data_IF_174329095644
#
_entry.id   IF_174329095644
#
_cell.length_a   1.000
_cell.length_b   1.000
_cell.length_c   1.000
_cell.angle_alpha   90.00
_cell.angle_beta   90.00
_cell.angle_gamma   90.00
#
_symmetry.space_group_name_H-M   'P 1'
#
loop_
_entity.id
_entity.type
_entity.pdbx_description
1 polymer ?
#
# COMPACT_ATOMS: atom_id res chain seq x y z
N UNK A 1 -7.11 0.86 -14.87
CA UNK A 1 -5.69 1.26 -14.19
C UNK A 1 -5.00 0.37 -13.09
N UNK A 2 -4.00 0.83 -13.09
CA UNK A 2 -2.85 0.68 -11.63
C UNK A 2 -4.00 0.00 -10.40
N UNK A 3 -5.29 0.99 -10.00
CA UNK A 3 -5.46 0.28 -8.97
C UNK A 3 -6.57 -0.49 -9.18
N UNK A 4 -7.24 -1.21 -10.42
CA UNK A 4 -7.80 -2.10 -10.96
C UNK A 4 -6.80 -3.27 -11.16
N UNK A 5 -5.97 -2.88 -11.81
CA UNK A 5 -4.94 -4.32 -11.42
C UNK A 5 -4.48 -4.57 -9.94
N UNK A 6 -4.61 -3.75 -9.15
CA UNK A 6 -4.33 -4.52 -7.53
C UNK A 6 -5.45 -4.91 -7.08
N UNK A 7 -6.33 -4.49 -7.49
CA UNK A 7 -7.59 -5.28 -6.79
C UNK A 7 -7.77 -6.55 -7.29
N UNK A 8 -7.89 -6.97 -9.03
CA UNK A 8 -7.47 -8.18 -9.73
C UNK A 8 -6.35 -8.93 -9.03
N UNK A 9 -5.32 -8.53 -8.80
CA UNK A 9 -4.29 -9.38 -8.23
C UNK A 9 -4.77 -9.71 -7.17
N UNK A 10 -4.87 -8.99 -6.11
CA UNK A 10 -5.67 -9.67 -4.67
C UNK A 10 -6.76 -10.42 -4.82
N UNK A 11 -7.58 -10.43 -5.66
CA UNK A 11 -8.67 -11.77 -5.60
C UNK A 11 -8.15 -12.86 -6.00
N UNK A 12 -7.21 -12.45 -6.77
CA UNK A 12 -6.21 -13.90 -7.27
C UNK A 12 -5.79 -14.70 -6.50
N UNK A 13 -4.79 -13.74 -5.73
CA UNK A 13 -3.97 -13.83 -4.07
C UNK A 13 -5.56 -14.61 -3.04
N UNK A 14 -6.56 -14.34 -2.87
CA UNK A 14 -7.31 -14.52 -2.24
C UNK A 14 -8.08 -15.67 -2.13
N UNK A 15 -7.71 -16.52 -3.46
CA UNK A 15 -8.24 -17.65 -4.16
C UNK A 15 -7.11 -18.90 -3.55
N UNK A 16 -5.68 -18.61 -3.14
CA UNK A 16 -4.67 -19.91 -2.88
C UNK A 16 -4.14 -19.19 -1.15
N UNK A 17 -4.74 -18.47 -0.46
CA UNK A 17 -4.26 -18.07 0.76
C UNK A 17 -4.66 -18.59 1.69
N UNK A 18 -4.47 -18.21 2.86
CA UNK A 18 -5.05 -18.97 3.92
C UNK A 18 -6.19 -18.13 4.37
N UNK A 19 -7.08 -19.04 4.80
CA UNK A 19 -8.34 -17.65 5.25
C UNK A 19 -7.98 -16.65 6.42
N UNK A 20 -6.87 -17.38 7.32
CA UNK A 20 -6.13 -16.38 8.03
C UNK A 20 -4.94 -15.82 8.31
N UNK A 21 -4.85 -15.71 7.09
CA UNK A 21 -3.11 -14.84 6.60
C UNK A 21 -3.25 -13.68 7.12
N UNK A 22 -1.89 -13.61 7.07
CA UNK A 22 -1.54 -11.94 7.68
C UNK A 22 -0.66 -11.58 5.90
N UNK A 23 -1.60 -10.33 5.48
CA UNK A 23 -1.24 -10.04 4.17
C UNK A 23 -0.64 -8.90 4.85
N UNK A 24 0.92 -8.90 4.79
CA UNK A 24 1.61 -7.20 4.78
C UNK A 24 2.46 -6.30 3.80
N UNK A 25 2.02 -5.58 3.52
CA UNK A 25 2.72 -4.46 2.43
C UNK A 25 3.27 -3.55 2.73
N UNK A 26 4.44 -3.07 1.70
CA UNK A 26 5.22 -2.50 2.01
C UNK A 26 4.69 -1.42 0.81
N UNK A 27 3.85 -0.40 0.90
CA UNK A 27 3.47 0.52 -0.32
C UNK A 27 4.10 1.77 -0.79
N UNK A 28 4.89 2.15 -1.71
CA UNK A 28 5.29 3.34 -2.14
C UNK A 28 4.29 4.34 -3.05
N UNK A 29 4.48 5.56 -2.58
CA UNK A 29 3.24 6.61 -2.88
C UNK A 29 3.86 8.20 -3.69
N UNK A 30 3.87 8.68 -4.71
CA UNK A 30 4.63 9.49 -4.79
C UNK A 30 3.82 10.59 -4.09
N UNK A 31 2.36 10.63 -4.05
CA UNK A 31 1.00 11.53 -3.68
C UNK A 31 0.40 10.47 -2.96
N UNK A 32 0.81 10.73 -1.49
CA UNK A 32 -0.17 9.61 -0.81
C UNK A 32 -1.59 10.16 -0.45
N UNK A 33 -1.69 11.44 -0.36
CA UNK A 33 -3.07 11.92 -0.09
C UNK A 33 -4.16 11.55 -0.77
N UNK A 34 -3.68 11.14 -2.16
CA UNK A 34 -4.70 10.86 -3.64
C UNK A 34 -4.47 9.40 -3.96
N UNK A 35 -3.30 8.41 -3.52
CA UNK A 35 -2.95 7.45 -3.93
C UNK A 35 -3.64 6.54 -2.69
N UNK A 36 -3.60 6.71 -1.69
CA UNK A 36 -3.40 5.92 -0.40
C UNK A 36 -4.84 5.38 -0.22
N UNK A 37 -6.01 6.49 -0.15
CA UNK A 37 -7.59 6.04 -0.19
C UNK A 37 -7.73 5.28 -1.77
N UNK A 38 -7.29 5.51 -2.86
CA UNK A 38 -7.34 4.58 -3.91
C UNK A 38 -6.97 3.11 -3.83
N UNK A 39 -6.04 3.02 -3.24
CA UNK A 39 -5.24 1.37 -2.78
C UNK A 39 -5.92 0.94 -1.74
N UNK A 40 -6.63 1.76 -0.48
CA UNK A 40 -7.01 0.78 0.46
C UNK A 40 -8.77 0.79 -0.08
N UNK A 41 -8.80 1.44 -0.97
CA UNK A 41 -10.68 0.80 -2.00
C UNK A 41 -10.13 -0.12 -2.18
N UNK A 42 -8.82 -0.76 -3.28
CA UNK A 42 -8.69 -1.36 -3.75
C UNK A 42 -8.79 -2.80 -3.00
N UNK A 43 -8.04 -3.13 -2.09
CA UNK A 43 -7.84 -3.36 -1.03
C UNK A 43 -9.27 -4.16 -0.40
N UNK A 44 -9.86 -3.57 -0.41
CA UNK A 44 -11.47 -3.69 0.44
C UNK A 44 -12.06 -4.09 -1.00
N UNK A 45 -11.92 -3.57 -2.02
CA UNK A 45 -12.84 -4.42 -3.43
C UNK A 45 -12.61 -5.96 -3.54
N UNK A 46 -11.44 -6.36 -3.31
CA UNK A 46 -11.08 -7.67 -3.44
C UNK A 46 -11.12 -8.63 -1.97
N UNK A 47 -11.78 -8.18 -1.13
CA UNK A 47 -12.34 -8.71 0.02
C UNK A 47 -11.31 -8.97 1.33
N UNK A 48 -10.35 -7.44 1.12
CA UNK A 48 -9.43 -7.35 2.24
C UNK A 48 -10.31 -6.71 3.47
N UNK A 49 -9.23 -6.74 4.93
CA UNK A 49 -9.63 -5.72 5.83
C UNK A 49 -8.47 -5.49 6.43
N UNK A 50 -8.15 -4.13 6.45
CA UNK A 50 -7.01 -3.21 7.12
C UNK A 50 -6.85 -3.68 8.41
N UNK A 51 -5.90 -3.87 9.26
CA UNK A 51 -6.03 -4.26 10.55
C UNK A 51 -4.82 -3.62 11.03
N UNK A 52 -4.53 -3.52 12.46
CA UNK A 52 -3.35 -2.43 12.91
C UNK A 52 -2.55 -3.53 13.66
N UNK A 53 -2.25 -4.50 13.82
CA UNK A 53 -1.47 -5.50 14.79
C UNK A 53 -0.24 -4.54 15.37
N UNK A 54 0.33 -3.55 14.74
CA UNK A 54 1.52 -3.45 15.28
C UNK A 54 1.58 -1.90 16.35
N UNK A 55 0.12 -1.72 15.96
CA UNK A 55 -0.14 -0.03 16.58
C UNK A 55 -1.71 -0.24 17.74
N UNK A 56 -1.33 -0.22 18.77
CA UNK A 56 -2.53 0.71 19.45
C UNK A 56 -3.77 1.66 19.56
N UNK A 57 -3.14 2.39 18.06
CA UNK A 57 -3.96 3.60 17.96
C UNK A 57 -4.16 3.24 16.62
N UNK A 58 -4.15 2.55 16.09
CA UNK A 58 -4.57 2.39 14.38
C UNK A 58 -4.17 3.36 13.85
N UNK A 59 -2.83 3.02 13.74
CA UNK A 59 -1.99 4.10 12.91
C UNK A 59 -1.35 3.61 12.05
N UNK A 60 -1.02 3.49 11.28
CA UNK A 60 -0.10 3.55 10.15
C UNK A 60 1.28 3.77 10.05
N UNK A 61 2.22 2.37 9.97
CA UNK A 61 3.90 3.06 10.09
C UNK A 61 4.54 3.70 8.64
N UNK A 62 4.65 4.72 8.67
CA UNK A 62 5.18 5.72 7.50
C UNK A 62 6.46 6.16 7.33
N UNK A 63 7.41 6.05 6.23
CA UNK A 63 8.52 6.80 6.02
C UNK A 63 9.16 7.10 4.63
N UNK A 64 9.91 8.56 4.62
CA UNK A 64 9.99 8.99 4.04
C UNK A 64 11.10 8.34 3.31
N UNK A 65 11.00 8.09 2.09
CA UNK A 65 12.13 7.33 1.04
C UNK A 65 12.78 9.11 0.41
N UNK A 66 14.17 8.69 0.22
CA UNK A 66 14.66 9.95 -0.28
C UNK A 66 14.92 9.74 -1.42
N UNK A 67 15.20 10.65 -2.05
CA UNK A 67 15.28 11.11 -3.78
C UNK A 67 16.48 10.15 -4.26
N UNK A 68 16.48 9.17 -5.23
CA UNK A 68 17.92 8.45 -5.55
C UNK A 68 18.43 9.49 -6.44
N UNK A 69 20.05 9.23 -6.38
CA UNK A 69 20.83 10.75 -6.98
C UNK A 69 20.05 10.43 -8.51
N UNK A 70 19.87 9.07 -9.23
CA UNK A 70 19.83 9.22 -10.85
C UNK A 70 18.17 9.89 -10.96
N UNK A 71 17.23 10.23 -10.26
CA UNK A 71 16.48 10.95 -10.70
C UNK A 71 16.74 12.38 -10.27
N UNK A 72 17.73 12.87 -9.36
CA UNK A 72 17.79 14.94 -9.54
C UNK A 72 18.79 14.86 -10.62
N UNK A 73 19.83 14.01 -11.54
CA UNK A 73 19.87 14.80 -13.00
C UNK A 73 19.10 14.46 -14.01
N UNK A 74 17.72 14.53 -13.95
CA UNK A 74 17.16 14.74 -15.21
C UNK A 74 16.26 15.95 -14.65
N UNK A 75 16.55 16.81 -13.70
CA UNK A 75 16.06 18.11 -13.34
C UNK A 75 14.78 18.40 -12.89
N UNK A 76 14.15 16.87 -12.13
CA UNK A 76 12.76 16.79 -11.56
C UNK A 76 12.97 17.09 -10.53
N UNK A 77 12.05 17.99 -9.49
CA UNK A 77 12.21 18.44 -8.03
C UNK A 77 11.21 17.22 -7.50
N UNK A 78 12.35 16.39 -7.25
CA UNK A 78 11.37 15.25 -6.44
C UNK A 78 10.85 15.40 -4.87
N UNK A 79 9.37 15.59 -4.39
CA UNK A 79 9.80 15.40 -2.82
C UNK A 79 10.29 14.26 -2.77
N UNK A 80 10.54 13.55 -1.46
CA UNK A 80 10.50 12.90 -1.46
C UNK A 80 9.04 12.12 -1.18
N UNK A 81 9.25 10.84 -1.74
CA UNK A 81 8.47 9.63 -1.96
C UNK A 81 7.76 9.13 -0.72
N UNK A 82 6.42 8.58 -0.36
CA UNK A 82 6.27 8.00 1.05
C UNK A 82 5.95 6.21 1.40
N UNK A 83 6.35 5.89 1.94
CA UNK A 83 6.22 4.45 1.86
C UNK A 83 4.96 4.16 3.30
N UNK A 84 4.32 3.43 3.18
CA UNK A 84 3.51 3.09 4.55
C UNK A 84 3.35 1.66 4.13
N UNK A 85 3.64 1.10 5.70
CA UNK A 85 3.64 -0.38 5.97
C UNK A 85 1.76 -0.71 6.45
N UNK A 86 1.13 -1.80 5.50
CA UNK A 86 -0.06 -1.68 5.79
C UNK A 86 0.00 -3.57 6.03
N UNK A 87 -1.45 -3.52 6.60
CA UNK A 87 -1.64 -4.97 6.80
C UNK A 87 -3.16 -5.40 6.37
N UNK A 88 -3.50 -6.57 6.13
CA UNK A 88 -5.02 -6.71 5.58
C UNK A 88 -4.99 -8.45 6.39
N UNK A 89 -6.33 -8.46 6.23
CA UNK A 89 -6.61 -10.13 6.48
C UNK A 89 -7.91 -10.36 5.61
N UNK A 90 -8.15 -11.62 4.94
CA UNK A 90 -9.32 -11.94 3.89
C UNK A 90 -10.60 -11.52 5.38
N UNK A 91 -11.57 -10.87 4.89
CA UNK A 91 -13.12 -10.87 5.30
C UNK A 91 -13.70 -12.23 5.58
#
# INVERSE_FOLDING_TARGET
>A
NYFDLVTQSFLSISKVIHPKALVAQLVGFSDSTVQLPSYLKAMKEAGYKEIFPLSENDKRLWRDVPNRKWYTNIGARWDSSKEVLLFHVLK
#
